data_IF_068221526818
#
_entry.id   IF_068221526818
#
_cell.length_a   1.000
_cell.length_b   1.000
_cell.length_c   1.000
_cell.angle_alpha   90.00
_cell.angle_beta   90.00
_cell.angle_gamma   90.00
#
_symmetry.space_group_name_H-M   'P 1'
#
loop_
_entity.id
_entity.type
_entity.pdbx_description
1 polymer ?
#
# COMPACT_ATOMS: atom_id res chain seq x y z
N UNK A 1 20.46 10.43 -64.75
CA UNK A 1 19.07 10.12 -64.11
C UNK A 1 19.36 8.96 -63.25
N UNK A 2 19.56 9.46 -61.70
CA UNK A 2 18.81 8.99 -60.73
C UNK A 2 18.41 10.02 -59.79
N UNK A 3 18.25 10.83 -59.45
CA UNK A 3 17.43 11.85 -58.65
C UNK A 3 16.67 11.54 -57.78
N UNK A 4 16.30 10.30 -57.48
CA UNK A 4 14.97 9.58 -56.27
C UNK A 4 15.50 9.46 -55.07
N UNK A 5 16.78 8.54 -54.82
CA UNK A 5 17.09 8.09 -53.38
C UNK A 5 17.01 8.69 -52.05
N UNK A 6 17.02 10.46 -52.24
CA UNK A 6 17.55 11.30 -50.77
C UNK A 6 16.35 11.48 -49.82
N UNK A 7 15.30 11.52 -50.49
CA UNK A 7 13.89 12.07 -50.43
C UNK A 7 13.25 11.30 -49.00
N UNK A 8 13.15 9.95 -49.61
CA UNK A 8 12.60 8.80 -48.86
C UNK A 8 13.21 8.75 -47.37
N UNK A 9 14.58 8.84 -46.74
CA UNK A 9 15.55 8.82 -46.28
C UNK A 9 15.55 9.86 -44.82
N UNK A 10 14.85 11.07 -45.35
CA UNK A 10 14.48 12.36 -44.48
C UNK A 10 13.09 11.97 -43.77
N UNK A 11 12.25 11.85 -44.09
CA UNK A 11 10.59 11.63 -43.94
C UNK A 11 10.61 10.21 -43.03
N UNK A 12 11.46 9.36 -42.89
CA UNK A 12 11.72 8.63 -41.63
C UNK A 12 12.13 8.79 -40.57
N UNK A 13 13.15 10.04 -40.90
CA UNK A 13 14.07 10.51 -39.32
C UNK A 13 13.14 11.21 -38.32
N UNK A 14 11.91 11.72 -39.62
CA UNK A 14 11.23 12.96 -38.99
C UNK A 14 10.09 11.91 -37.65
N UNK A 15 9.78 10.85 -38.54
CA UNK A 15 8.83 10.26 -37.86
C UNK A 15 8.89 9.50 -36.74
N UNK A 16 10.55 9.12 -36.83
CA UNK A 16 11.13 8.82 -35.32
C UNK A 16 11.51 9.54 -34.37
N UNK A 17 11.63 11.03 -34.68
CA UNK A 17 11.81 11.67 -33.83
C UNK A 17 10.52 12.28 -32.94
N UNK A 18 9.30 12.31 -34.04
CA UNK A 18 7.57 12.74 -33.57
C UNK A 18 7.52 11.61 -32.12
N UNK A 19 7.76 10.21 -32.45
CA UNK A 19 6.85 9.11 -31.81
C UNK A 19 8.18 9.46 -30.51
N UNK A 20 9.42 9.37 -30.35
CA UNK A 20 10.31 9.59 -29.08
C UNK A 20 9.77 10.84 -28.30
N UNK A 21 9.20 12.22 -29.12
CA UNK A 21 9.33 13.00 -28.16
C UNK A 21 7.51 12.77 -27.44
N UNK A 22 6.50 12.00 -28.66
CA UNK A 22 5.35 11.94 -27.50
C UNK A 22 4.96 10.72 -27.17
N UNK A 23 5.98 9.71 -27.07
CA UNK A 23 7.04 8.76 -25.83
C UNK A 23 7.35 9.52 -24.62
N UNK A 24 8.54 10.50 -24.49
CA UNK A 24 8.91 11.09 -23.61
C UNK A 24 7.53 11.91 -22.96
N UNK A 25 6.43 12.02 -23.09
CA UNK A 25 5.39 12.81 -22.87
C UNK A 25 4.47 12.14 -22.13
N UNK A 26 4.67 10.84 -22.49
CA UNK A 26 3.90 9.85 -21.57
C UNK A 26 4.27 9.17 -20.29
N UNK A 27 5.67 9.11 -20.46
CA UNK A 27 6.18 8.92 -19.45
C UNK A 27 6.03 10.56 -18.31
N UNK A 28 4.93 11.14 -18.20
CA UNK A 28 4.48 11.92 -17.62
C UNK A 28 5.00 11.34 -15.74
N UNK A 29 5.60 11.94 -15.16
CA UNK A 29 6.33 11.49 -13.51
C UNK A 29 5.20 11.46 -13.08
N UNK A 30 4.62 9.74 -12.55
CA UNK A 30 3.42 9.81 -11.47
C UNK A 30 3.93 10.80 -10.39
N UNK A 31 2.65 11.73 -9.74
CA UNK A 31 3.07 12.75 -9.30
C UNK A 31 3.80 12.19 -7.99
N UNK A 32 5.09 12.80 -8.02
CA UNK A 32 5.86 11.94 -6.69
C UNK A 32 5.40 12.11 -5.76
N UNK A 33 5.03 11.38 -4.97
CA UNK A 33 4.24 11.68 -3.88
C UNK A 33 5.12 12.26 -2.63
N UNK A 34 5.11 13.40 -2.00
CA UNK A 34 6.17 14.19 -1.15
C UNK A 34 6.51 13.80 -0.06
N UNK A 35 7.56 12.98 0.19
CA UNK A 35 7.54 12.65 1.81
C UNK A 35 6.99 12.73 3.02
N UNK A 36 6.98 14.38 2.90
CA UNK A 36 6.83 14.55 3.84
C UNK A 36 5.12 14.75 4.41
N UNK A 37 4.09 14.43 3.24
CA UNK A 37 2.76 14.33 3.28
C UNK A 37 2.25 13.33 4.11
N UNK A 38 2.74 12.58 4.49
CA UNK A 38 2.65 11.32 5.37
C UNK A 38 2.77 11.66 6.52
N UNK A 39 4.02 11.82 6.59
CA UNK A 39 4.62 12.35 8.36
C UNK A 39 3.62 13.45 8.68
N UNK A 40 3.17 14.59 8.08
CA UNK A 40 2.84 15.44 9.05
C UNK A 40 1.29 14.92 9.18
N UNK A 41 0.84 14.34 8.22
CA UNK A 41 -0.51 13.95 8.62
C UNK A 41 -1.01 12.56 9.28
N UNK A 42 -0.24 12.28 9.73
CA UNK A 42 0.01 10.47 10.82
C UNK A 42 -1.89 10.94 11.34
N UNK A 43 -1.97 11.79 12.72
CA UNK A 43 -3.05 12.19 12.99
C UNK A 43 -4.43 11.54 12.18
N UNK A 44 -4.62 12.01 11.32
CA UNK A 44 -5.69 11.81 10.03
C UNK A 44 -5.74 10.43 10.17
N UNK A 45 -5.17 9.50 10.18
CA UNK A 45 -5.67 7.85 10.41
C UNK A 45 -6.38 7.33 11.32
N UNK A 46 -6.21 8.58 12.45
CA UNK A 46 -6.77 7.66 14.05
C UNK A 46 -8.19 7.65 13.01
N UNK A 47 -9.44 8.16 12.67
CA UNK A 47 -10.80 7.29 12.30
C UNK A 47 -10.79 6.36 11.76
N UNK A 48 -9.88 6.09 11.15
CA UNK A 48 -9.79 5.09 10.07
C UNK A 48 -9.38 4.04 11.00
N UNK A 49 -8.36 3.69 11.83
CA UNK A 49 -7.91 2.81 12.91
C UNK A 49 -9.01 2.76 14.01
N UNK A 50 -9.84 3.52 14.22
CA UNK A 50 -10.96 3.02 14.83
C UNK A 50 -11.97 2.53 14.62
N UNK A 51 -12.49 2.31 13.19
CA UNK A 51 -13.25 2.04 12.27
C UNK A 51 -13.01 0.49 11.89
N UNK A 52 -11.54 0.47 11.70
CA UNK A 52 -10.63 -0.91 11.65
C UNK A 52 -11.04 -1.44 12.82
N UNK A 53 -10.72 -0.74 14.29
CA UNK A 53 -10.68 -1.87 15.52
C UNK A 53 -12.46 -2.33 16.24
N UNK A 54 -13.19 -1.22 15.57
CA UNK A 54 -14.84 -1.57 15.49
C UNK A 54 -14.90 -3.05 15.08
N UNK A 55 -14.65 -3.02 13.90
CA UNK A 55 -14.64 -4.33 12.69
C UNK A 55 -13.67 -5.46 13.45
N UNK A 56 -12.62 -5.14 13.92
CA UNK A 56 -11.72 -6.22 14.62
C UNK A 56 -10.82 -6.82 13.42
N UNK A 57 -10.76 -5.80 12.34
CA UNK A 57 -9.90 -5.97 11.14
C UNK A 57 -8.81 -6.49 11.39
N UNK A 58 -8.17 -7.48 11.21
CA UNK A 58 -6.36 -7.28 11.56
C UNK A 58 -5.40 -7.37 10.28
N UNK A 59 -5.89 -7.62 9.13
CA UNK A 59 -5.69 -7.49 7.55
C UNK A 59 -6.50 -6.77 6.83
N UNK A 60 -6.30 -5.52 5.71
CA UNK A 60 -7.22 -4.98 5.15
C UNK A 60 -5.62 -4.80 3.68
N UNK A 61 -6.10 -5.03 2.69
CA UNK A 61 -5.07 -4.85 1.32
C UNK A 61 -6.42 -4.33 0.64
N UNK A 62 -5.96 -2.62 -0.06
CA UNK A 62 -6.56 -2.16 -1.10
C UNK A 62 -5.38 -2.27 -2.46
N UNK A 63 -6.09 -3.21 -3.34
CA UNK A 63 -5.17 -3.13 -4.33
C UNK A 63 -6.40 -2.99 -5.68
N UNK A 64 -6.04 -2.75 -7.07
CA UNK A 64 -6.86 -2.77 -7.85
C UNK A 64 -7.09 -4.44 -8.48
N UNK A 65 -6.34 -5.04 -8.73
CA UNK A 65 -6.15 -6.78 -8.33
C UNK A 65 -6.67 -7.56 -6.99
N UNK A 66 -6.19 -6.86 -6.29
CA UNK A 66 -6.60 -7.53 -5.26
C UNK A 66 -6.87 -7.17 -3.67
N UNK A 67 -8.31 -7.08 -3.54
CA UNK A 67 -9.25 -6.77 -2.21
C UNK A 67 -9.38 -7.74 -1.15
N UNK A 68 -8.58 -7.48 -0.09
CA UNK A 68 -9.09 -8.98 1.17
C UNK A 68 -8.83 -7.92 2.07
N UNK A 69 -9.50 -9.19 3.25
CA UNK A 69 -9.52 -8.81 4.32
C UNK A 69 -9.17 -9.73 6.04
N UNK A 70 -8.38 -9.71 6.49
CA UNK A 70 -9.21 -10.71 8.03
C UNK A 70 -9.54 -10.26 9.00
N UNK A 71 -10.57 -10.73 10.18
CA UNK A 71 -10.90 -10.15 10.83
C UNK A 71 -10.51 -11.74 11.68
N UNK A 72 -11.04 -11.50 13.29
CA UNK A 72 -10.82 -12.61 14.02
C UNK A 72 -11.69 -13.59 13.91
N UNK A 73 -12.82 -13.63 13.16
CA UNK A 73 -12.99 -14.43 12.77
C UNK A 73 -13.06 -15.67 11.38
N UNK A 74 -12.95 -14.70 10.22
CA UNK A 74 -13.08 -15.14 8.62
C UNK A 74 -11.85 -14.40 7.85
N UNK A 75 -11.08 -14.69 7.03
CA UNK A 75 -10.46 -14.14 6.04
C UNK A 75 -11.11 -14.23 4.57
N UNK A 76 -10.85 -13.38 3.95
CA UNK A 76 -11.34 -12.82 2.52
C UNK A 76 -11.22 -12.41 1.45
N UNK A 77 -10.87 -12.29 0.28
CA UNK A 77 -10.17 -11.66 -0.72
C UNK A 77 -11.45 -11.89 -2.17
N UNK A 78 -11.01 -11.53 -2.83
CA UNK A 78 -11.78 -11.22 -4.51
C UNK A 78 -10.74 -12.26 -5.91
N UNK A 79 -9.75 -12.43 -5.02
CA UNK A 79 -9.27 -13.58 -6.20
C UNK A 79 -8.46 -14.14 -5.60
N UNK A 80 -8.09 -15.46 -5.65
CA UNK A 80 -7.51 -16.30 -4.97
C UNK A 80 -6.19 -16.82 -6.02
N UNK A 81 -5.36 -15.72 -6.57
CA UNK A 81 -4.15 -15.51 -7.17
C UNK A 81 -2.90 -15.45 -6.14
N UNK A 82 -1.95 -16.04 -6.92
CA UNK A 82 -0.40 -16.08 -6.07
C UNK A 82 0.26 -14.43 -5.20
N UNK A 83 -0.64 -13.70 -6.13
CA UNK A 83 -0.04 -12.13 -5.63
C UNK A 83 -0.99 -11.27 -4.20
N UNK A 84 -2.73 -12.22 -4.23
CA UNK A 84 -3.48 -12.00 -3.48
C UNK A 84 -2.99 -12.57 -1.62
N UNK A 85 -1.63 -12.68 -1.38
CA UNK A 85 -1.09 -13.05 -0.43
C UNK A 85 -1.57 -12.31 1.08
N UNK A 86 -2.75 -12.51 1.40
CA UNK A 86 -2.89 -13.13 2.98
C UNK A 86 -2.13 -14.25 3.20
N UNK A 87 -0.93 -14.44 4.36
CA UNK A 87 -0.40 -14.92 4.94
C UNK A 87 -1.36 -15.81 5.51
N UNK A 88 -1.75 -17.31 5.34
CA UNK A 88 -2.51 -17.94 6.59
C UNK A 88 -1.21 -17.80 7.38
N UNK A 89 -2.61 -17.85 8.69
CA UNK A 89 -2.79 -17.94 9.91
C UNK A 89 -2.89 -19.35 10.34
N UNK A 90 -1.70 -19.92 9.85
CA UNK A 90 -1.32 -20.89 10.45
C UNK A 90 -1.10 -21.52 11.72
N UNK A 91 -1.88 -21.78 12.44
CA UNK A 91 -1.73 -22.56 13.83
C UNK A 91 -0.81 -23.56 13.92
N UNK A 92 0.15 -23.98 14.79
CA UNK A 92 1.20 -24.38 14.57
C UNK A 92 0.57 -26.44 15.09
N UNK A 93 -0.37 -26.61 15.55
CA UNK A 93 -1.25 -27.66 15.72
C UNK A 93 -2.46 -28.39 15.40
N UNK A 94 -2.91 -27.97 14.60
CA UNK A 94 -4.05 -28.26 13.39
C UNK A 94 -4.04 -28.51 12.11
N UNK A 95 -4.51 -29.89 11.59
CA UNK A 95 -4.82 -30.06 10.33
C UNK A 95 -5.58 -29.45 9.81
N UNK A 96 -5.50 -28.49 8.58
CA UNK A 96 -6.59 -27.62 7.45
C UNK A 96 -6.38 -25.93 8.07
N UNK A 97 -5.21 -25.53 7.74
CA UNK A 97 -5.58 -23.69 7.50
C UNK A 97 -6.28 -23.63 6.54
N UNK A 98 -7.39 -22.77 7.20
CA UNK A 98 -8.97 -22.74 6.58
C UNK A 98 -8.55 -22.07 5.31
N UNK A 99 -9.88 -22.15 4.51
CA UNK A 99 -9.64 -21.79 3.46
C UNK A 99 -9.96 -19.91 3.30
N UNK A 100 -9.76 -19.18 2.81
CA UNK A 100 -10.33 -17.93 2.53
C UNK A 100 -11.34 -17.54 1.98
N UNK A 101 -12.63 -17.09 2.23
CA UNK A 101 -13.63 -17.11 2.19
C UNK A 101 -13.98 -16.07 0.75
N UNK A 102 -15.08 -15.96 -0.30
CA UNK A 102 -15.13 -15.21 -1.26
C UNK A 102 -15.73 -13.74 -0.36
N UNK A 103 -15.63 -12.65 -0.78
CA UNK A 103 -16.74 -11.83 -0.35
C UNK A 103 -18.09 -11.79 -0.84
N UNK A 104 -18.92 -11.83 0.40
CA UNK A 104 -20.50 -11.75 0.31
C UNK A 104 -20.75 -10.55 0.46
N UNK A 105 -22.46 -9.94 -0.09
CA UNK A 105 -23.12 -8.75 0.20
C UNK A 105 -22.64 -8.18 1.14
N UNK A 106 -22.48 -8.76 2.64
CA UNK A 106 -21.85 -7.89 3.41
C UNK A 106 -20.74 -7.28 3.85
N UNK A 107 -19.87 -8.26 3.55
CA UNK A 107 -18.75 -8.31 3.30
C UNK A 107 -17.96 -7.07 2.58
N UNK A 108 -19.05 -7.12 0.91
CA UNK A 108 -18.61 -5.91 0.17
C UNK A 108 -18.88 -4.18 0.59
N UNK A 109 -20.20 -4.04 1.29
CA UNK A 109 -20.89 -3.29 1.98
C UNK A 109 -19.58 -3.06 2.95
N UNK A 110 -18.80 -3.31 4.08
CA UNK A 110 -18.64 -3.06 4.88
C UNK A 110 -16.50 -3.07 4.55
N UNK A 111 -16.06 -3.43 3.08
CA UNK A 111 -15.02 -3.14 2.64
C UNK A 111 -15.30 -1.74 2.10
N UNK A 112 -16.46 -1.54 1.25
CA UNK A 112 -16.76 -0.10 0.56
C UNK A 112 -16.33 0.68 1.47
N UNK A 113 -17.22 0.84 2.93
CA UNK A 113 -17.26 1.70 4.08
C UNK A 113 -15.83 1.71 4.34
N UNK A 114 -14.81 1.07 4.77
CA UNK A 114 -13.71 0.88 5.05
C UNK A 114 -12.68 2.18 3.92
N UNK A 115 -12.89 1.25 2.72
CA UNK A 115 -12.38 1.54 1.51
C UNK A 115 -12.60 3.13 1.29
N UNK A 116 -14.04 3.79 1.53
CA UNK A 116 -14.00 5.23 1.31
C UNK A 116 -13.60 5.89 2.49
N UNK A 117 -13.68 5.40 4.10
CA UNK A 117 -12.58 6.35 5.10
C UNK A 117 -11.24 6.53 4.67
N UNK A 118 -10.44 5.20 3.49
CA UNK A 118 -9.18 5.54 3.11
C UNK A 118 -8.56 6.18 2.08
N UNK A 119 -9.70 6.35 1.27
CA UNK A 119 -10.03 7.24 -0.12
C UNK A 119 -9.77 9.11 1.09
N UNK A 120 -10.22 9.37 2.00
CA UNK A 120 -10.38 10.85 2.73
C UNK A 120 -9.03 10.85 3.16
N UNK A 121 -7.82 10.14 3.43
CA UNK A 121 -6.39 10.17 4.03
C UNK A 121 -6.10 11.32 2.70
N UNK A 122 -4.71 11.85 3.19
CA UNK A 122 -3.93 12.91 2.44
C UNK A 122 -3.00 11.98 1.55
N UNK A 123 -2.82 10.63 1.80
CA UNK A 123 -1.94 9.69 1.25
C UNK A 123 -2.93 8.47 0.84
N UNK A 124 -2.69 7.59 -0.32
CA UNK A 124 -2.96 6.78 -0.56
C UNK A 124 -2.25 5.49 0.09
N UNK A 125 -3.44 4.39 0.37
CA UNK A 125 -3.16 3.10 1.39
C UNK A 125 -2.72 1.98 0.77
N UNK A 126 -1.88 1.49 0.55
CA UNK A 126 -1.65 -0.11 -0.15
C UNK A 126 -1.87 -1.33 0.49
N UNK A 127 -2.18 -1.16 1.51
CA UNK A 127 -2.09 -2.38 2.97
C UNK A 127 -2.11 -1.88 4.44
N UNK A 128 -2.92 -2.47 5.10
CA UNK A 128 -2.84 -2.20 6.93
C UNK A 128 -2.98 -3.37 7.28
N UNK A 129 -1.69 -4.03 8.55
CA UNK A 129 -2.40 -4.92 9.37
C UNK A 129 -2.44 -4.39 10.44
N UNK A 130 -3.34 -5.29 11.53
CA UNK A 130 -3.13 -4.57 13.11
C UNK A 130 -3.11 -5.85 13.59
N UNK A 131 -2.22 -5.47 15.03
CA UNK A 131 -1.85 -6.73 16.10
C UNK A 131 -2.82 -6.09 17.31
N UNK A 132 -3.47 -7.14 17.99
CA UNK A 132 -4.59 -6.62 18.66
C UNK A 132 -3.83 -7.48 19.85
N UNK A 133 -4.68 -6.89 21.25
CA UNK A 133 -3.99 -7.62 22.41
C UNK A 133 -5.22 -9.04 23.15
N UNK A 134 -4.81 -9.11 23.99
CA UNK A 134 -5.37 -10.11 24.69
C UNK A 134 -6.72 -9.36 25.06
N UNK A 135 -6.75 -8.15 25.48
CA UNK A 135 -8.02 -7.17 25.60
C UNK A 135 -8.51 -6.76 24.80
N UNK A 136 -8.11 -7.07 23.20
CA UNK A 136 -8.98 -6.57 22.09
C UNK A 136 -8.20 -5.07 22.00
N UNK A 137 -7.76 -4.84 22.64
CA UNK A 137 -6.78 -3.05 22.57
C UNK A 137 -5.64 -3.70 21.29
N UNK A 138 -5.98 -2.21 20.82
CA UNK A 138 -4.99 -2.31 19.23
C UNK A 138 -3.60 -2.04 20.24
N UNK A 139 -2.57 -2.83 19.47
CA UNK A 139 -1.24 -2.97 20.18
C UNK A 139 0.07 -2.12 19.05
N UNK A 140 -0.23 -2.99 18.10
CA UNK A 140 0.34 -2.24 16.79
C UNK A 140 -0.89 -1.89 15.70
N UNK A 141 -0.74 -1.34 15.00
CA UNK A 141 -0.79 -0.68 13.41
C UNK A 141 0.36 -0.91 12.55
N UNK A 142 0.41 -1.44 11.44
CA UNK A 142 0.97 -0.81 9.96
C UNK A 142 0.27 -0.32 9.04
N UNK A 143 -0.01 1.02 8.59
CA UNK A 143 -0.51 1.60 6.65
C UNK A 143 0.91 1.88 5.85
N UNK A 144 0.81 0.90 5.38
CA UNK A 144 1.86 1.06 4.19
C UNK A 144 0.86 2.43 2.88
N UNK A 145 1.76 3.12 3.01
CA UNK A 145 1.02 3.93 1.59
C UNK A 145 2.03 3.68 0.05
N UNK A 146 1.25 3.86 -0.56
CA UNK A 146 1.27 3.91 -1.68
C UNK A 146 2.21 4.51 -2.25
N UNK A 147 3.52 4.68 -2.87
CA UNK A 147 4.41 5.55 -3.33
C UNK A 147 5.06 5.46 -4.46
N UNK A 148 4.88 6.38 -5.34
CA UNK A 148 5.30 6.56 -6.78
C UNK A 148 6.29 5.52 -6.96
N UNK A 149 7.18 5.50 -5.96
CA UNK A 149 8.83 4.80 -6.38
C UNK A 149 8.43 3.26 -5.50
N UNK A 150 8.91 2.15 -6.45
CA UNK A 150 8.73 0.74 -6.85
C UNK A 150 9.72 0.24 -5.43
N UNK A 151 10.97 0.94 -5.68
CA UNK A 151 12.01 0.96 -4.92
C UNK A 151 11.85 1.26 -3.00
N UNK A 152 10.48 2.19 -2.63
CA UNK A 152 10.75 2.69 -1.54
C UNK A 152 9.46 2.05 -0.93
N UNK A 153 9.57 1.56 0.33
CA UNK A 153 8.13 1.30 1.24
C UNK A 153 7.95 2.56 2.47
N UNK A 154 6.97 3.07 2.18
CA UNK A 154 6.67 4.00 2.91
C UNK A 154 5.70 3.76 3.79
N UNK A 155 5.58 3.91 5.26
CA UNK A 155 4.70 2.83 6.18
C UNK A 155 4.45 4.17 7.36
N UNK A 156 3.27 4.35 7.53
CA UNK A 156 3.18 4.83 9.38
C UNK A 156 2.39 4.09 10.32
N UNK A 157 3.49 3.57 11.33
CA UNK A 157 3.36 2.39 12.01
C UNK A 157 3.18 2.98 14.20
N UNK A 158 1.64 2.77 13.80
CA UNK A 158 1.60 2.88 15.16
C UNK A 158 1.99 1.81 16.27
N UNK A 159 3.16 2.32 17.33
CA UNK A 159 3.52 1.49 18.27
C UNK A 159 3.66 1.95 19.47
N UNK A 160 2.67 2.09 20.50
CA UNK A 160 2.86 2.63 21.75
C UNK A 160 3.69 2.00 22.62
N UNK A 161 5.12 3.15 23.09
CA UNK A 161 5.85 2.70 23.94
C UNK A 161 6.92 2.03 23.33
N UNK A 162 6.83 2.06 22.05
CA UNK A 162 8.03 2.18 20.84
C UNK A 162 9.34 2.73 21.39
N UNK A 163 10.01 2.08 21.62
CA UNK A 163 11.42 3.00 21.43
C UNK A 163 12.41 3.34 20.31
N UNK A 164 12.35 4.22 19.48
CA UNK A 164 13.29 4.03 18.57
C UNK A 164 14.31 3.78 18.84
N UNK A 165 14.84 2.28 18.07
CA UNK A 165 16.64 1.80 17.92
C UNK A 165 17.19 3.42 17.29
N UNK A 166 18.46 3.32 17.74
CA UNK A 166 19.39 4.24 17.74
C UNK A 166 19.94 4.30 16.33
N UNK A 167 19.74 4.94 15.26
CA UNK A 167 19.91 5.21 13.50
C UNK A 167 20.71 4.35 13.27
N UNK A 168 20.26 2.93 12.76
CA UNK A 168 20.96 1.95 12.31
C UNK A 168 21.10 2.40 10.56
N UNK A 169 22.47 3.31 10.32
CA UNK A 169 23.24 3.74 9.00
C UNK A 169 22.38 2.65 7.46
N UNK A 170 21.43 3.09 7.21
CA UNK A 170 21.77 2.18 5.56
C UNK A 170 20.58 1.98 4.71
N UNK A 171 19.23 1.40 5.47
CA UNK A 171 18.29 0.36 5.42
C UNK A 171 17.02 0.95 5.78
N UNK A 172 16.71 0.99 6.67
CA UNK A 172 15.67 1.77 7.56
C UNK A 172 15.40 2.91 8.34
N UNK A 173 14.53 4.00 8.13
CA UNK A 173 14.75 4.82 8.84
C UNK A 173 12.87 4.91 9.33
N UNK A 174 13.46 5.31 10.70
CA UNK A 174 12.05 5.62 11.48
C UNK A 174 11.85 6.57 12.39
N UNK A 175 11.04 7.86 11.71
CA UNK A 175 10.82 8.85 12.37
C UNK A 175 9.76 9.07 13.39
N UNK A 176 9.55 9.46 14.62
CA UNK A 176 8.72 9.44 15.32
C UNK A 176 8.13 11.01 15.04
N UNK A 177 6.67 10.54 15.20
CA UNK A 177 5.78 11.83 14.82
C UNK A 177 5.10 12.49 16.21
N UNK A 178 4.58 11.45 17.14
CA UNK A 178 4.03 11.55 18.31
C UNK A 178 5.09 10.50 19.44
N UNK A 179 3.78 10.43 20.29
CA UNK A 179 3.80 9.72 21.15
C UNK A 179 3.70 7.62 21.17
N UNK A 180 2.96 8.12 19.79
CA UNK A 180 2.72 6.74 19.37
C UNK A 180 3.01 6.63 17.95
N UNK A 181 3.29 7.27 17.39
CA UNK A 181 3.35 7.14 15.86
C UNK A 181 4.96 7.69 15.48
N UNK A 182 4.99 6.30 14.41
CA UNK A 182 6.19 6.70 13.59
C UNK A 182 6.08 6.81 12.22
N UNK A 183 6.56 7.28 11.39
CA UNK A 183 7.01 7.14 9.73
C UNK A 183 8.18 6.11 9.56
N UNK A 184 8.05 5.45 8.78
CA UNK A 184 9.23 4.08 8.06
C UNK A 184 9.10 4.06 7.08
N UNK A 185 10.46 4.71 6.92
CA UNK A 185 11.18 3.94 5.52
C UNK A 185 11.60 3.42 4.71
N UNK A 186 11.51 2.18 3.96
CA UNK A 186 12.27 1.46 3.89
C UNK A 186 12.40 1.06 2.49
N UNK A 187 14.08 1.64 2.27
CA UNK A 187 14.76 1.36 0.69
C UNK A 187 15.19 -0.43 0.32
N UNK A 188 14.47 -0.45 -0.75
CA UNK A 188 14.65 -2.04 -1.14
C UNK A 188 16.18 -2.33 -1.78
N UNK A 189 16.87 -1.59 -2.11
CA UNK A 189 18.29 -1.53 -2.93
C UNK A 189 19.34 -1.89 -1.89
#
# INVERSE_FOLDING_TARGET
MPVRRVAAMRVLLFVYIGIATVGAIAFRSLPQQDSTIPYENAGKSLPVLEALTHEHVTFLRIQDWCRAYSDNQEQRATELTSTCTLAKACSTSTAGCGSYKLFDNASETRFAELRSKLKGLPYDVHWIKIEYGPDGALRTAELAINTADQFRRDALIYNPGYVLPEDIPGEVVNHRIDSDWYYRWEDWN
#
